data_IF_208624134934
#
_entry.id   IF_208624134934
#
_cell.length_a   1.000
_cell.length_b   1.000
_cell.length_c   1.000
_cell.angle_alpha   90.00
_cell.angle_beta   90.00
_cell.angle_gamma   90.00
#
_symmetry.space_group_name_H-M   'P 1'
#
loop_
_entity.id
_entity.type
_entity.pdbx_description
1 polymer ?
#
# COMPACT_ATOMS: atom_id res chain seq x y z
N UNK A 1 -1.91 -18.71 -23.51
CA UNK A 1 -0.51 -18.51 -23.61
C UNK A 1 -0.34 -17.03 -23.63
N UNK A 2 -0.96 -16.03 -24.94
CA UNK A 2 -0.45 -14.43 -24.72
C UNK A 2 -1.04 -13.88 -23.80
N UNK A 3 -1.96 -14.37 -22.88
CA UNK A 3 -2.56 -13.25 -22.24
C UNK A 3 -1.49 -13.30 -20.61
N UNK A 4 -0.47 -14.43 -20.57
CA UNK A 4 0.18 -14.51 -19.37
C UNK A 4 1.48 -13.30 -19.29
N UNK A 5 1.85 -13.56 -20.83
CA UNK A 5 3.23 -12.91 -21.43
C UNK A 5 2.88 -11.39 -21.11
N UNK A 6 1.42 -10.82 -22.02
CA UNK A 6 0.64 -9.77 -21.70
C UNK A 6 1.00 -9.19 -20.22
N UNK A 7 0.25 -9.48 -19.56
CA UNK A 7 0.15 -9.49 -17.86
C UNK A 7 1.29 -8.80 -17.14
N UNK A 8 2.92 -10.36 -17.48
CA UNK A 8 3.88 -10.30 -17.10
C UNK A 8 4.69 -8.77 -17.67
N UNK A 9 4.34 -8.29 -19.18
CA UNK A 9 5.29 -7.36 -19.44
C UNK A 9 4.08 -5.54 -18.96
N UNK A 10 3.50 -6.04 -18.55
CA UNK A 10 2.58 -4.81 -17.84
C UNK A 10 2.72 -5.15 -16.74
N UNK A 11 3.38 -5.45 -15.84
CA UNK A 11 3.85 -5.39 -14.29
C UNK A 11 5.10 -4.81 -14.54
N UNK A 12 6.32 -5.59 -15.48
CA UNK A 12 7.72 -4.97 -15.49
C UNK A 12 7.63 -3.85 -15.68
N UNK A 13 6.77 -3.40 -16.49
CA UNK A 13 6.62 -1.44 -17.47
C UNK A 13 6.39 -1.00 -16.09
N UNK A 14 5.39 -1.67 -15.63
CA UNK A 14 5.10 -0.77 -14.08
C UNK A 14 5.97 -0.85 -12.60
N UNK A 15 6.21 -1.61 -12.65
CA UNK A 15 7.32 -1.72 -11.58
C UNK A 15 8.76 -0.93 -11.88
N UNK A 16 9.51 -0.76 -13.42
CA UNK A 16 10.50 0.12 -13.67
C UNK A 16 9.96 1.80 -13.52
N UNK A 17 8.50 1.76 -14.24
CA UNK A 17 8.51 3.57 -13.88
C UNK A 17 8.47 3.88 -12.41
N UNK A 18 8.12 2.86 -11.44
CA UNK A 18 7.92 3.03 -10.34
C UNK A 18 9.09 3.35 -9.34
N UNK A 19 10.43 2.34 -10.20
CA UNK A 19 11.53 2.63 -9.13
C UNK A 19 12.03 4.05 -10.33
N UNK A 20 12.02 4.50 -11.40
CA UNK A 20 12.73 5.56 -11.67
C UNK A 20 12.41 6.39 -11.18
N UNK A 21 10.79 6.57 -10.79
CA UNK A 21 10.25 7.79 -9.94
C UNK A 21 10.43 7.88 -8.84
N UNK A 22 10.50 6.69 -7.64
CA UNK A 22 11.24 6.58 -7.00
C UNK A 22 12.39 7.29 -6.73
N UNK A 23 13.44 6.87 -7.18
CA UNK A 23 14.74 7.53 -7.76
C UNK A 23 14.52 9.09 -7.72
N UNK A 24 13.90 9.50 -8.63
CA UNK A 24 14.01 10.60 -8.68
C UNK A 24 13.09 11.51 -7.78
N UNK A 25 12.45 11.16 -7.11
CA UNK A 25 11.64 12.07 -5.88
C UNK A 25 12.58 11.58 -4.64
N UNK A 26 13.37 10.59 -4.66
CA UNK A 26 14.53 10.77 -2.92
C UNK A 26 15.63 11.67 -3.51
N UNK A 27 16.08 11.98 -4.81
CA UNK A 27 17.19 12.43 -5.12
C UNK A 27 17.21 14.44 -5.20
N UNK A 28 15.86 14.79 -6.30
CA UNK A 28 14.89 15.73 -5.90
C UNK A 28 14.02 16.55 -5.46
N UNK A 29 13.15 15.67 -4.56
CA UNK A 29 12.04 15.83 -3.68
C UNK A 29 10.71 15.79 -4.76
N UNK A 30 9.38 15.51 -4.34
CA UNK A 30 8.28 15.07 -4.93
C UNK A 30 7.95 16.11 -5.77
N UNK A 31 8.10 17.43 -5.23
CA UNK A 31 7.64 18.69 -5.85
C UNK A 31 8.38 18.84 -7.11
N UNK A 32 9.54 18.81 -7.37
CA UNK A 32 10.20 18.90 -8.37
C UNK A 32 10.45 18.09 -9.72
N UNK A 33 9.91 17.37 -9.33
CA UNK A 33 10.26 16.13 -10.85
C UNK A 33 8.71 16.07 -11.66
N UNK A 34 8.69 16.24 -12.49
CA UNK A 34 7.87 15.75 -13.56
C UNK A 34 7.56 14.47 -14.21
N UNK A 35 6.69 14.19 -14.69
CA UNK A 35 5.82 12.79 -15.57
C UNK A 35 7.15 12.58 -16.62
N UNK A 36 7.11 13.86 -17.37
CA UNK A 36 7.90 13.60 -18.00
C UNK A 36 9.50 13.31 -18.12
N UNK A 37 10.28 13.63 -16.87
CA UNK A 37 11.72 12.96 -15.96
C UNK A 37 11.13 11.76 -15.94
N UNK A 38 10.33 11.26 -15.22
CA UNK A 38 9.64 9.65 -15.00
C UNK A 38 9.91 9.04 -15.79
N UNK A 39 9.37 9.46 -16.98
CA UNK A 39 8.84 8.50 -18.39
C UNK A 39 10.77 8.39 -18.99
N UNK A 40 11.27 9.22 -19.13
CA UNK A 40 12.07 9.03 -19.79
C UNK A 40 13.09 8.21 -19.14
N UNK A 41 13.50 8.47 -18.06
CA UNK A 41 14.37 7.90 -16.44
C UNK A 41 13.20 6.42 -17.00
N UNK A 42 12.59 5.77 -17.32
CA UNK A 42 11.95 4.32 -17.05
C UNK A 42 11.86 3.77 -18.61
N UNK A 43 12.45 4.80 -19.49
CA UNK A 43 12.47 4.72 -21.03
C UNK A 43 11.19 4.27 -21.67
N UNK A 44 10.41 5.15 -21.80
CA UNK A 44 8.89 4.67 -21.67
C UNK A 44 8.82 6.22 -22.39
N UNK A 45 7.17 6.05 -23.33
CA UNK A 45 6.61 7.47 -23.51
C UNK A 45 5.62 7.91 -22.54
N UNK A 46 5.44 9.26 -22.08
CA UNK A 46 4.51 9.78 -20.99
C UNK A 46 3.40 9.28 -21.36
N UNK A 47 2.48 8.91 -22.13
CA UNK A 47 1.40 8.14 -22.81
C UNK A 47 1.31 6.70 -21.85
N UNK A 48 2.59 6.60 -21.88
CA UNK A 48 2.59 4.93 -21.28
C UNK A 48 2.39 5.36 -19.85
N UNK A 49 3.15 6.16 -19.27
CA UNK A 49 2.69 6.67 -17.35
C UNK A 49 1.67 7.20 -17.42
N UNK A 50 0.74 7.84 -18.07
CA UNK A 50 0.52 8.04 -18.18
C UNK A 50 -1.05 6.82 -17.69
N UNK A 51 -0.78 6.04 -18.74
CA UNK A 51 -1.94 4.38 -18.88
C UNK A 51 -1.71 3.98 -17.97
N UNK A 52 -0.36 3.87 -17.38
CA UNK A 52 -0.04 2.56 -15.90
C UNK A 52 -0.76 3.54 -14.81
N UNK A 53 -0.24 4.95 -14.48
CA UNK A 53 -0.83 5.50 -13.32
C UNK A 53 -1.50 6.13 -13.15
N UNK A 54 -1.86 7.13 -13.87
CA UNK A 54 -2.73 8.37 -14.18
C UNK A 54 -2.35 9.67 -13.83
N UNK A 55 -1.76 9.62 -12.79
CA UNK A 55 -1.00 10.79 -12.35
C UNK A 55 0.35 10.49 -11.36
N UNK A 56 1.44 11.09 -11.33
CA UNK A 56 2.50 10.91 -10.48
C UNK A 56 2.23 10.80 -8.76
N UNK A 57 1.48 11.33 -8.34
CA UNK A 57 1.10 10.83 -7.02
C UNK A 57 0.68 9.18 -6.67
N UNK A 58 0.01 8.80 -7.89
CA UNK A 58 -0.55 7.20 -8.12
C UNK A 58 0.57 6.37 -7.58
N UNK A 59 2.07 6.89 -8.49
CA UNK A 59 3.16 6.23 -8.42
C UNK A 59 3.56 5.71 -6.54
N UNK A 60 3.30 7.01 -5.64
CA UNK A 60 3.22 6.35 -4.67
C UNK A 60 1.92 5.73 -3.57
N UNK A 61 1.01 6.69 -3.79
CA UNK A 61 -0.30 6.46 -2.94
C UNK A 61 -0.98 4.64 -3.11
N UNK A 62 -0.36 4.47 -4.94
CA UNK A 62 -1.78 3.24 -5.21
C UNK A 62 -0.69 2.01 -4.60
N UNK A 63 -0.76 1.39 -2.97
CA UNK A 63 -0.41 1.22 -2.12
C UNK A 63 -0.84 -0.26 -1.94
N UNK A 64 -1.54 -0.45 -1.72
CA UNK A 64 -1.79 -1.81 -0.42
C UNK A 64 -2.75 -2.91 -1.36
N UNK A 65 -4.05 -2.50 -1.80
CA UNK A 65 -5.40 -3.67 -2.52
C UNK A 65 -5.24 -4.17 -3.77
N UNK A 66 -4.13 -3.32 -4.64
CA UNK A 66 -4.44 -3.59 -5.80
C UNK A 66 -3.20 -4.89 -6.34
N UNK A 67 -2.04 -4.62 -5.87
CA UNK A 67 -0.80 -5.54 -5.80
C UNK A 67 -1.18 -7.32 -4.86
N UNK A 68 -0.12 -7.67 -4.82
CA UNK A 68 -0.04 -9.20 -4.31
C UNK A 68 -0.29 -9.43 -3.05
N UNK A 69 -0.12 -8.29 -2.17
CA UNK A 69 -0.83 -8.13 -0.87
C UNK A 69 -2.50 -8.59 -1.03
N UNK A 70 -2.78 -7.32 -1.59
CA UNK A 70 -4.29 -7.14 -1.98
C UNK A 70 -5.17 -8.97 -2.20
N UNK A 71 -4.21 -9.23 -3.42
CA UNK A 71 -4.95 -10.98 -3.70
C UNK A 71 -4.43 -11.96 -2.53
N UNK A 72 -3.50 -11.79 -2.09
CA UNK A 72 -3.45 -12.65 -0.85
C UNK A 72 -4.51 -12.14 0.43
N UNK A 73 -4.46 -11.08 0.94
CA UNK A 73 -5.78 -10.79 1.58
C UNK A 73 -7.11 -11.36 1.05
N UNK A 74 -7.67 -10.88 -0.29
CA UNK A 74 -9.16 -11.76 -0.97
C UNK A 74 -9.04 -12.89 -1.31
N UNK A 75 -8.09 -13.74 -1.10
CA UNK A 75 -7.91 -15.18 -1.26
C UNK A 75 -8.14 -15.69 0.43
N UNK A 76 -7.09 -15.50 1.55
CA UNK A 76 -7.37 -15.63 3.06
C UNK A 76 -8.75 -15.22 3.55
N UNK A 77 -9.00 -14.13 3.16
CA UNK A 77 -11.09 -13.92 3.73
C UNK A 77 -12.02 -14.37 2.85
N UNK A 78 -11.38 -14.89 1.32
CA UNK A 78 -12.89 -15.73 0.99
C UNK A 78 -12.56 -17.26 1.11
N UNK A 79 -11.21 -17.92 1.78
CA UNK A 79 -11.34 -18.92 2.20
C UNK A 79 -11.97 -19.42 3.83
N UNK A 80 -11.48 -18.45 4.44
CA UNK A 80 -11.86 -17.94 6.16
C UNK A 80 -12.34 -16.56 6.23
N UNK A 81 -13.51 -16.71 6.67
CA UNK A 81 -14.59 -15.27 6.49
C UNK A 81 -13.66 -14.56 7.97
N UNK A 82 -13.54 -13.61 7.82
CA UNK A 82 -13.12 -12.71 9.02
C UNK A 82 -13.52 -12.14 9.65
N UNK A 83 -13.79 -11.75 10.90
CA UNK A 83 -14.60 -11.25 11.83
C UNK A 83 -14.22 -9.50 12.18
N UNK A 84 -12.80 -9.32 11.51
CA UNK A 84 -11.97 -8.69 11.76
C UNK A 84 -11.36 -8.24 14.09
N UNK A 85 -11.55 -9.15 14.06
CA UNK A 85 -11.29 -8.49 15.61
C UNK A 85 -9.27 -8.16 15.79
N UNK A 86 -8.90 -7.35 16.76
CA UNK A 86 -7.42 -7.46 16.26
C UNK A 86 -6.27 -8.24 16.36
N UNK A 87 -6.90 -9.44 17.01
CA UNK A 87 -5.64 -10.72 16.54
C UNK A 87 -6.00 -11.60 15.23
N UNK A 88 -6.91 -11.17 14.41
CA UNK A 88 -7.09 -11.65 13.32
C UNK A 88 -6.47 -10.89 12.11
N UNK A 89 -6.45 -9.39 12.38
CA UNK A 89 -5.86 -8.47 11.51
C UNK A 89 -3.97 -8.50 11.91
N UNK A 90 -3.81 -8.86 13.33
CA UNK A 90 -2.19 -8.96 13.59
C UNK A 90 -2.27 -10.50 13.31
N UNK A 91 -2.59 -11.41 12.54
CA UNK A 91 -2.33 -12.22 11.87
C UNK A 91 -2.24 -12.19 10.45
N UNK A 92 -3.32 -11.64 10.36
CA UNK A 92 -3.16 -11.12 8.49
C UNK A 92 -1.56 -10.36 8.14
N UNK A 93 -1.54 -9.30 9.07
CA UNK A 93 -0.67 -8.60 8.87
C UNK A 93 1.00 -8.76 9.17
N UNK A 94 1.11 -10.46 9.97
CA UNK A 94 1.95 -11.00 10.17
C UNK A 94 2.45 -12.12 8.42
N UNK A 95 1.53 -12.99 8.65
CA UNK A 95 1.22 -13.31 6.99
C UNK A 95 1.76 -12.44 5.66
N UNK A 96 1.08 -11.28 5.78
CA UNK A 96 2.00 -10.44 4.33
C UNK A 96 3.61 -10.35 4.77
N UNK A 97 3.81 -9.61 5.75
CA UNK A 97 4.73 -9.49 6.74
C UNK A 97 5.71 -10.52 6.16
N UNK A 98 5.24 -12.01 6.70
CA UNK A 98 6.58 -13.02 6.59
C UNK A 98 6.69 -13.38 4.94
N UNK A 99 5.41 -12.74 4.20
CA UNK A 99 5.91 -13.24 2.79
C UNK A 99 6.24 -11.95 1.59
N UNK A 100 6.89 -10.46 3.27
CA UNK A 100 7.14 -9.65 2.42
C UNK A 100 8.28 -9.64 1.33
N UNK A 101 9.70 -10.63 1.08
CA UNK A 101 10.41 -10.39 0.28
C UNK A 101 10.77 -9.28 -0.23
N UNK A 102 10.75 -9.01 -1.61
CA UNK A 102 11.78 -7.90 -2.45
C UNK A 102 11.19 -6.56 -2.53
N UNK A 103 9.78 -6.70 -2.27
CA UNK A 103 8.69 -5.28 -2.29
C UNK A 103 8.63 -4.40 -0.89
N UNK A 104 9.49 -4.88 0.14
CA UNK A 104 9.57 -4.03 1.36
C UNK A 104 10.64 -3.18 1.46
N UNK A 105 11.12 -2.76 0.60
CA UNK A 105 12.47 -1.55 0.35
C UNK A 105 11.71 -1.00 -0.86
N UNK A 106 10.90 -1.32 -1.30
CA UNK A 106 9.77 -0.12 -2.72
C UNK A 106 8.82 0.32 -1.54
N UNK A 107 8.50 -0.01 -0.41
CA UNK A 107 7.26 -0.08 0.44
C UNK A 107 8.46 1.02 1.23
N UNK A 108 8.78 0.77 1.87
CA UNK A 108 9.76 1.86 2.72
C UNK A 108 10.20 3.22 2.38
N UNK A 109 10.47 3.05 0.91
CA UNK A 109 10.47 4.58 0.12
C UNK A 109 8.88 4.76 -0.14
N UNK A 110 8.23 4.69 -0.52
CA UNK A 110 7.27 4.89 -0.36
C UNK A 110 6.60 5.60 0.48
N UNK A 111 6.73 4.67 1.78
CA UNK A 111 5.85 5.18 3.08
C UNK A 111 6.99 6.33 3.48
N UNK A 112 8.18 6.68 3.61
CA UNK A 112 8.55 7.46 3.67
C UNK A 112 8.26 9.06 3.25
N UNK A 113 8.54 8.77 1.55
CA UNK A 113 8.09 9.73 0.72
C UNK A 113 6.68 10.40 1.44
N UNK A 114 5.75 9.71 2.25
CA UNK A 114 4.07 9.73 2.11
C UNK A 114 4.76 10.93 3.50
N UNK A 115 5.30 9.56 4.58
CA UNK A 115 5.69 10.67 5.89
C UNK A 115 5.92 11.88 5.87
N UNK A 116 7.11 12.29 4.71
CA UNK A 116 7.41 13.58 4.37
C UNK A 116 6.33 14.64 3.59
N UNK A 117 5.82 14.12 3.18
CA UNK A 117 5.05 14.68 2.10
C UNK A 117 3.64 15.26 2.42
N UNK A 118 3.24 15.97 3.04
CA UNK A 118 1.84 16.63 3.42
C UNK A 118 0.63 16.14 2.62
N UNK A 119 0.90 16.68 1.65
CA UNK A 119 0.20 16.69 -0.11
C UNK A 119 -0.10 15.40 -0.37
N UNK A 120 0.86 14.23 -0.14
CA UNK A 120 0.40 12.67 -0.40
C UNK A 120 -0.05 11.78 1.10
N UNK A 121 0.31 12.37 2.15
CA UNK A 121 -0.40 11.74 3.35
C UNK A 121 -2.55 12.18 2.98
N UNK A 122 -2.29 13.57 2.23
CA UNK A 122 -3.81 13.74 2.04
C UNK A 122 -4.37 12.96 1.28
N UNK A 123 -3.98 12.68 0.09
CA UNK A 123 -4.12 11.66 -0.79
C UNK A 123 -4.46 10.04 -0.69
N UNK A 124 -3.31 9.71 0.63
CA UNK A 124 -3.59 8.50 1.02
C UNK A 124 -4.48 8.02 1.64
N UNK A 125 -5.17 9.39 2.47
CA UNK A 125 -6.14 9.09 3.23
C UNK A 125 -7.74 9.54 2.51
N UNK A 126 -7.72 9.83 1.58
CA UNK A 126 -8.61 9.74 0.28
C UNK A 126 -8.76 8.24 -0.19
N UNK A 127 -8.00 7.64 -0.44
CA UNK A 127 -7.66 5.93 -1.52
C UNK A 127 -8.27 5.40 -0.25
N UNK A 128 -8.26 5.77 1.34
CA UNK A 128 -8.63 4.88 2.14
C UNK A 128 -10.55 4.04 2.28
N UNK A 129 -11.13 5.67 1.36
CA UNK A 129 -12.24 5.18 1.31
C UNK A 129 -12.96 3.98 0.14
N UNK A 130 -12.20 3.99 -0.94
CA UNK A 130 -12.09 2.65 -2.03
C UNK A 130 -11.52 1.65 -0.97
N UNK A 131 -9.94 1.16 -0.20
CA UNK A 131 -10.07 0.18 0.54
C UNK A 131 -10.95 -0.51 1.54
N UNK A 132 -11.85 1.03 2.27
CA UNK A 132 -13.02 0.19 3.63
C UNK A 132 -13.71 -0.41 2.85
N UNK A 133 -14.30 0.06 1.46
CA UNK A 133 -15.61 -0.58 0.61
C UNK A 133 -15.08 -1.80 0.16
N UNK A 134 -13.70 -2.17 0.09
CA UNK A 134 -13.13 -3.81 -0.05
C UNK A 134 -12.89 -4.42 0.81
N UNK A 135 -12.82 -4.03 2.07
CA UNK A 135 -12.83 -4.58 3.27
C UNK A 135 -13.97 -4.90 3.91
N UNK A 136 -14.89 -4.19 4.00
CA UNK A 136 -16.44 -4.25 3.85
C UNK A 136 -16.60 -4.79 3.67
N UNK A 137 -16.58 -5.42 2.08
CA UNK A 137 -16.88 -6.60 1.48
C UNK A 137 -16.50 -8.24 2.13
N UNK A 138 -15.54 -8.20 2.31
CA UNK A 138 -14.37 -9.57 2.76
C UNK A 138 -14.96 -9.91 4.22
N UNK A 139 -15.68 -8.43 5.23
CA UNK A 139 -15.76 -8.45 6.91
C UNK A 139 -17.26 -9.24 6.83
N UNK A 140 -17.48 -10.39 7.93
CA UNK A 140 -18.79 -11.04 8.40
C UNK A 140 -19.47 -10.20 8.73
N UNK A 141 -20.72 -9.86 8.71
CA UNK A 141 -22.06 -8.87 9.03
C UNK A 141 -22.40 -8.32 7.95
N UNK A 142 -23.52 -7.49 8.61
CA UNK A 142 -23.89 -6.43 7.64
C UNK A 142 -24.06 -4.48 8.26
N UNK A 143 -24.53 -3.80 7.43
CA UNK A 143 -24.53 -2.57 7.61
C UNK A 143 -23.92 -1.70 8.66
N UNK A 144 -23.93 -0.88 9.70
CA UNK A 144 -23.21 0.32 10.00
C UNK A 144 -22.14 -0.45 11.03
N UNK A 145 -22.33 -1.13 11.64
CA UNK A 145 -20.93 -2.24 12.75
C UNK A 145 -20.10 -2.35 11.50
N UNK A 146 -20.52 -3.51 10.72
CA UNK A 146 -19.27 -3.81 9.83
C UNK A 146 -18.26 -2.53 8.89
N UNK A 147 -19.33 -1.63 8.36
CA UNK A 147 -18.80 -0.56 7.69
C UNK A 147 -17.64 0.41 9.01
N UNK A 148 -18.34 0.48 10.25
CA UNK A 148 -17.47 1.28 11.37
C UNK A 148 -16.25 0.25 11.41
N UNK A 149 -16.30 -0.52 11.86
CA UNK A 149 -15.05 -1.77 11.59
C UNK A 149 -14.41 -1.59 10.68
N UNK A 150 -14.26 -1.65 9.41
CA UNK A 150 -13.28 -1.41 8.56
C UNK A 150 -13.13 -0.34 8.07
N UNK A 151 -13.53 0.81 8.45
CA UNK A 151 -13.09 1.92 8.51
C UNK A 151 -11.55 1.84 9.77
N UNK A 152 -12.20 1.75 10.91
CA UNK A 152 -11.26 1.48 12.38
C UNK A 152 -10.27 0.57 11.44
N UNK A 153 -9.88 -0.38 11.01
CA UNK A 153 -8.88 -1.56 10.69
C UNK A 153 -7.97 -0.70 9.57
N UNK A 154 -8.88 -0.16 8.38
CA UNK A 154 -7.52 0.72 7.59
C UNK A 154 -7.56 1.51 8.19
N UNK A 155 -7.75 2.36 9.07
CA UNK A 155 -7.37 3.23 9.55
C UNK A 155 -6.33 2.92 10.75
N UNK A 156 -6.09 2.25 11.41
CA UNK A 156 -4.89 1.72 12.42
C UNK A 156 -3.60 0.97 11.59
N UNK A 157 -4.17 0.46 10.33
CA UNK A 157 -2.94 -0.27 9.49
C UNK A 157 -2.26 0.85 8.70
N UNK A 158 -3.02 2.08 8.31
CA UNK A 158 -2.29 3.37 7.56
C UNK A 158 -1.69 3.89 8.96
N UNK A 159 -1.94 4.16 9.97
CA UNK A 159 -1.20 5.09 10.87
C UNK A 159 0.12 4.27 11.62
N UNK A 160 -0.01 2.77 11.19
CA UNK A 160 0.98 1.97 11.85
C UNK A 160 2.23 2.00 10.75
N UNK A 161 1.61 2.09 9.76
CA UNK A 161 2.75 2.27 8.60
C UNK A 161 3.20 3.78 8.11
N UNK A 162 2.61 4.93 8.54
CA UNK A 162 2.94 6.01 8.94
C UNK A 162 4.29 6.46 9.87
N UNK A 163 3.22 5.86 11.01
CA UNK A 163 4.52 5.45 12.12
C UNK A 163 6.25 4.60 12.15
N UNK A 164 6.14 4.09 11.18
CA UNK A 164 7.28 3.79 10.82
C UNK A 164 8.80 3.87 10.43
N UNK A 165 8.44 4.87 9.76
CA UNK A 165 9.80 5.88 9.34
C UNK A 165 10.15 6.63 10.16
N UNK A 166 9.59 6.95 11.85
CA UNK A 166 10.00 7.17 13.06
C UNK A 166 10.62 5.62 14.24
N UNK A 167 10.37 4.87 13.69
CA UNK A 167 11.00 3.98 13.98
C UNK A 167 12.74 3.98 14.37
N UNK A 168 13.60 3.41 15.42
CA UNK A 168 14.86 3.31 15.01
C UNK A 168 15.60 2.42 14.58
N UNK A 169 14.71 1.61 14.15
CA UNK A 169 14.80 0.09 13.35
C UNK A 169 14.57 0.36 11.96
N UNK A 170 13.73 1.55 11.33
CA UNK A 170 13.30 1.34 9.87
C UNK A 170 14.22 1.14 8.73
N UNK A 171 14.78 0.52 8.29
CA UNK A 171 13.33 0.12 7.44
C UNK A 171 13.05 -1.27 7.53
N UNK A 172 13.42 -1.73 8.96
CA UNK A 172 13.66 -3.48 9.15
C UNK A 172 11.83 -3.65 8.97
N UNK A 173 11.38 -4.79 8.53
CA UNK A 173 10.55 -5.17 8.63
C UNK A 173 10.05 -5.76 10.21
N UNK A 174 10.68 -5.81 11.11
CA UNK A 174 10.48 -6.27 12.68
C UNK A 174 9.79 -4.71 13.25
N UNK A 175 10.64 -3.57 12.69
CA UNK A 175 9.82 -2.54 12.84
C UNK A 175 8.67 -2.24 12.45
N UNK A 176 8.32 -2.22 10.69
CA UNK A 176 6.86 -2.20 10.39
C UNK A 176 6.09 -3.23 11.23
N UNK A 177 6.41 -4.61 11.61
CA UNK A 177 5.53 -5.42 12.30
C UNK A 177 5.03 -4.68 13.90
N UNK A 178 6.38 -4.10 14.74
CA UNK A 178 5.55 -3.44 15.79
C UNK A 178 4.98 -2.44 15.74
N UNK A 179 5.16 -1.24 15.06
CA UNK A 179 4.28 -0.19 14.77
C UNK A 179 2.85 -0.70 14.21
N UNK A 180 2.40 -1.84 13.20
CA UNK A 180 1.28 -2.04 12.65
C UNK A 180 0.36 -2.91 13.83
N UNK A 181 1.32 -3.85 14.59
CA UNK A 181 0.62 -4.54 16.00
C UNK A 181 0.11 -2.97 17.03
N UNK A 182 0.88 -2.05 17.13
CA UNK A 182 1.05 -0.89 18.26
C UNK A 182 -0.40 -0.69 18.38
N UNK A 183 -0.40 0.02 16.32
CA UNK A 183 -1.46 0.61 16.28
C UNK A 183 -2.72 -0.19 16.20
N UNK A 184 -3.06 -1.56 15.73
CA UNK A 184 -3.94 -2.56 16.02
C UNK A 184 -4.36 -2.93 17.36
N UNK A 185 -3.69 -2.90 18.12
CA UNK A 185 -3.69 -2.94 19.52
C UNK A 185 -4.77 -1.77 19.94
N UNK A 186 -4.42 -1.15 19.50
CA UNK A 186 -5.01 0.28 20.43
C UNK A 186 -6.54 0.51 19.83
N UNK A 187 -7.01 -0.60 18.91
CA UNK A 187 -8.19 -1.15 19.27
C UNK A 187 -9.03 -1.30 20.65
N UNK A 188 -8.47 -2.16 21.03
CA UNK A 188 -9.08 -2.78 21.80
C UNK A 188 -9.96 -4.18 21.55
N UNK A 189 -11.15 -4.36 22.26
CA UNK A 189 -11.92 -5.50 21.79
C UNK A 189 -13.11 -4.84 21.36
N UNK A 190 -13.25 -4.21 19.82
CA UNK A 190 -14.26 -4.02 19.46
C UNK A 190 -15.39 -4.37 19.25
#
# INVERSE_FOLDING_TARGET
MTSDRRTRKKLTTRRNIRHAALDLFTENGFDNVTVEQIADAADVSPMTFYRHFGTKEAVIVDVVLTGRIGQMLYHEATTDPVVGTPAEIIALIDLVLDNSGDWIDDFARRVSLVHDTPRLQELLWQQTTAWTAALEGMLIGEGLGVRARARAIISVCVEGCLAWPDHEDFPSVAALRHCAQESVSALGDL
#
